data_IF_738314559001
#
_entry.id   IF_738314559001
#
_cell.length_a   1.000
_cell.length_b   1.000
_cell.length_c   1.000
_cell.angle_alpha   90.00
_cell.angle_beta   90.00
_cell.angle_gamma   90.00
#
_symmetry.space_group_name_H-M   'P 1'
#
loop_
_entity.id
_entity.type
_entity.pdbx_description
1 polymer ?
#
# COMPACT_ATOMS: atom_id res chain seq x y z
N UNK A 1 -18.26 -15.29 2.26
CA UNK A 1 -17.87 -13.91 1.57
C UNK A 1 -18.02 -13.25 0.55
N UNK A 2 -17.94 -13.84 -0.78
CA UNK A 2 -18.57 -13.05 -2.11
C UNK A 2 -20.09 -13.25 -1.92
N UNK A 3 -20.96 -13.08 -0.78
CA UNK A 3 -22.46 -12.71 -0.61
C UNK A 3 -23.04 -11.21 -0.44
N UNK A 4 -21.15 -10.52 0.20
CA UNK A 4 -21.53 -9.48 0.57
C UNK A 4 -21.34 -8.68 -1.01
N UNK A 5 -20.86 -8.77 -2.30
CA UNK A 5 -21.22 -8.13 -3.70
C UNK A 5 -22.15 -7.98 -3.68
N UNK A 6 -23.56 -8.84 -3.23
CA UNK A 6 -24.52 -8.42 -3.72
C UNK A 6 -25.10 -7.12 -3.68
N UNK A 7 -24.70 -6.39 -2.17
CA UNK A 7 -24.63 -4.80 -1.89
C UNK A 7 -23.99 -3.88 -3.06
N UNK A 8 -24.49 -2.97 -3.62
CA UNK A 8 -24.04 -1.93 -4.22
C UNK A 8 -23.12 -1.16 -4.05
N UNK A 9 -23.31 -0.93 -2.55
CA UNK A 9 -22.14 0.00 -1.76
C UNK A 9 -20.86 -1.10 -1.45
N UNK A 10 -20.77 -2.07 -1.40
CA UNK A 10 -20.05 -3.14 -1.41
C UNK A 10 -18.98 -3.18 -2.53
N UNK A 11 -19.88 -3.50 -3.30
CA UNK A 11 -19.06 -3.19 -4.90
C UNK A 11 -18.56 -2.21 -5.44
N UNK A 12 -19.16 -0.86 -5.01
CA UNK A 12 -18.59 -0.01 -5.49
C UNK A 12 -17.17 0.42 -4.28
N UNK A 13 -17.56 -0.33 -3.35
CA UNK A 13 -16.19 0.38 -2.91
C UNK A 13 -15.09 -1.03 -2.87
N UNK A 14 -15.07 -1.72 -3.04
CA UNK A 14 -14.51 -2.88 -4.24
C UNK A 14 -13.92 -2.90 -5.60
N UNK A 15 -14.49 -1.95 -6.18
CA UNK A 15 -14.34 -1.64 -7.48
C UNK A 15 -13.07 -0.12 -7.43
N UNK A 16 -13.68 0.45 -6.39
CA UNK A 16 -12.89 1.34 -6.43
C UNK A 16 -11.77 1.03 -5.55
N UNK A 17 -10.89 0.59 -4.90
CA UNK A 17 -9.54 -0.43 -4.92
C UNK A 17 -9.24 -1.17 -6.30
N UNK A 18 -10.03 -2.23 -6.71
CA UNK A 18 -9.58 -2.17 -7.83
C UNK A 18 -9.25 -1.47 -8.78
N UNK A 19 -9.82 -0.30 -9.06
CA UNK A 19 -9.03 0.80 -9.74
C UNK A 19 -7.81 1.45 -9.50
N UNK A 20 -7.84 2.04 -8.61
CA UNK A 20 -7.05 2.77 -7.98
C UNK A 20 -5.65 2.28 -7.36
N UNK A 21 -5.69 1.13 -7.27
CA UNK A 21 -4.44 -0.02 -7.38
C UNK A 21 -3.60 -0.34 -8.37
N UNK A 22 -3.81 0.61 -9.78
CA UNK A 22 -3.04 0.26 -10.80
C UNK A 22 -1.96 1.20 -10.62
N UNK A 23 -2.36 2.62 -9.96
CA UNK A 23 -1.53 3.70 -9.28
C UNK A 23 -0.42 2.87 -8.90
N UNK A 24 -0.27 2.30 -7.42
CA UNK A 24 1.02 1.94 -7.02
C UNK A 24 1.75 0.95 -7.68
N UNK A 25 0.96 0.23 -8.74
CA UNK A 25 1.31 -0.91 -9.45
C UNK A 25 2.22 -0.71 -10.31
N UNK A 26 1.53 0.14 -11.35
CA UNK A 26 2.33 0.49 -12.54
C UNK A 26 2.98 2.05 -12.51
N UNK A 27 2.83 2.64 -11.50
CA UNK A 27 3.84 4.39 -11.37
C UNK A 27 4.92 4.08 -10.14
N UNK A 28 4.15 3.19 -9.48
CA UNK A 28 5.20 3.56 -8.39
C UNK A 28 6.66 2.47 -8.57
N UNK A 29 6.13 0.95 -8.36
CA UNK A 29 6.44 -0.24 -8.46
C UNK A 29 7.14 -0.89 -9.77
N UNK A 30 6.43 -0.64 -10.71
CA UNK A 30 7.04 -1.82 -12.39
C UNK A 30 7.48 -0.74 -13.75
N UNK A 31 6.48 0.41 -13.51
CA UNK A 31 6.90 0.75 -14.54
C UNK A 31 7.63 2.33 -15.09
N UNK A 32 6.92 3.16 -14.27
CA UNK A 32 7.07 4.70 -14.66
C UNK A 32 8.63 5.19 -13.89
N UNK A 33 8.63 4.63 -13.09
CA UNK A 33 10.12 4.68 -11.84
C UNK A 33 11.25 4.34 -12.61
N UNK A 34 11.27 2.88 -13.35
CA UNK A 34 12.23 2.85 -14.06
C UNK A 34 12.54 3.51 -15.49
N UNK A 35 11.55 3.82 -16.52
CA UNK A 35 11.35 4.71 -17.25
C UNK A 35 11.85 5.98 -17.21
N UNK A 36 11.68 6.56 -15.91
CA UNK A 36 12.13 7.90 -15.37
C UNK A 36 13.24 7.64 -15.38
N UNK A 37 14.10 6.67 -14.68
CA UNK A 37 15.69 6.35 -14.74
C UNK A 37 16.12 6.80 -15.52
N UNK A 38 15.53 5.46 -16.29
CA UNK A 38 16.34 5.21 -17.86
C UNK A 38 16.24 5.93 -19.10
N UNK A 39 15.40 6.89 -18.82
CA UNK A 39 14.85 7.11 -20.11
C UNK A 39 14.58 8.58 -20.02
N UNK A 40 14.38 9.65 -18.74
CA UNK A 40 14.16 10.77 -18.79
C UNK A 40 15.46 11.53 -17.98
N UNK A 41 15.55 10.73 -16.85
CA UNK A 41 16.89 11.75 -16.30
C UNK A 41 18.46 11.17 -17.22
N UNK A 42 19.31 12.31 -16.70
CA UNK A 42 20.66 12.32 -17.61
C UNK A 42 21.26 10.92 -17.50
N UNK A 43 21.13 10.17 -15.92
CA UNK A 43 21.78 9.20 -16.11
C UNK A 43 21.47 8.00 -15.16
N UNK A 44 21.11 6.92 -15.08
CA UNK A 44 20.25 5.87 -14.55
C UNK A 44 20.06 6.23 -12.73
N UNK A 45 21.87 6.19 -12.53
CA UNK A 45 22.11 6.00 -10.82
C UNK A 45 21.63 6.89 -10.14
N UNK A 46 21.81 8.28 -10.80
CA UNK A 46 21.14 9.54 -10.64
C UNK A 46 19.43 9.64 -10.94
N UNK A 47 18.79 8.97 -11.62
CA UNK A 47 17.33 8.89 -11.92
C UNK A 47 17.19 8.72 -10.34
N UNK A 48 17.73 7.02 -10.54
CA UNK A 48 16.88 6.11 -9.11
C UNK A 48 16.98 6.85 -7.58
N UNK A 49 18.02 7.97 -7.83
CA UNK A 49 18.56 8.45 -6.24
C UNK A 49 17.29 9.34 -6.11
N UNK A 50 16.96 10.73 -7.30
CA UNK A 50 15.81 11.13 -7.90
C UNK A 50 15.15 10.84 -7.49
N UNK A 51 14.38 9.83 -7.76
CA UNK A 51 13.02 9.04 -7.73
C UNK A 51 12.74 8.91 -6.23
N UNK A 52 14.05 8.16 -5.60
CA UNK A 52 13.81 7.75 -3.90
C UNK A 52 13.47 8.84 -3.54
N UNK A 53 14.42 10.35 -3.55
CA UNK A 53 14.06 11.57 -2.86
C UNK A 53 12.77 11.90 -3.21
N UNK A 54 11.92 12.16 -4.00
CA UNK A 54 11.01 12.04 -4.38
C UNK A 54 9.65 11.36 -3.83
N UNK A 55 9.80 10.02 -4.03
CA UNK A 55 9.09 9.21 -3.02
C UNK A 55 9.02 9.54 -1.35
N UNK A 56 10.39 9.96 -1.21
CA UNK A 56 10.43 10.62 0.46
C UNK A 56 9.86 11.64 1.33
N UNK A 57 10.36 12.83 -0.36
CA UNK A 57 9.36 13.58 0.18
C UNK A 57 7.91 13.84 -0.18
N UNK A 58 7.12 12.90 -1.14
CA UNK A 58 5.65 12.70 -0.70
C UNK A 58 5.54 12.44 0.54
N UNK A 59 5.96 11.21 0.69
CA UNK A 59 5.65 10.97 2.23
C UNK A 59 5.87 11.65 3.51
N UNK A 60 7.07 12.53 3.68
CA UNK A 60 7.17 13.99 4.26
C UNK A 60 5.95 14.82 4.22
N UNK A 61 5.17 14.99 3.12
CA UNK A 61 4.79 16.04 2.73
C UNK A 61 2.91 15.20 3.34
N UNK A 62 2.90 14.04 3.06
CA UNK A 62 1.64 13.62 3.60
C UNK A 62 1.65 13.26 4.89
N UNK A 63 2.73 12.91 5.62
CA UNK A 63 3.03 12.94 7.24
C UNK A 63 2.60 14.20 7.75
N UNK A 64 3.47 15.71 6.87
CA UNK A 64 2.83 16.98 7.28
C UNK A 64 1.26 17.41 7.18
N UNK A 65 1.05 16.78 6.28
CA UNK A 65 -0.45 17.31 5.91
C UNK A 65 -1.45 17.01 6.60
N UNK A 66 -1.44 15.22 6.98
CA UNK A 66 -2.03 14.12 7.84
C UNK A 66 -2.60 14.74 9.58
N UNK A 67 -0.57 15.50 9.58
CA UNK A 67 -0.25 16.31 11.22
C UNK A 67 -1.17 17.17 10.84
N UNK A 68 -1.23 18.17 10.34
CA UNK A 68 -2.02 19.62 10.11
C UNK A 68 -3.80 19.00 9.93
N UNK A 69 -4.14 18.30 9.31
CA UNK A 69 -5.49 17.85 9.73
C UNK A 69 -6.05 17.65 10.85
N UNK A 70 -4.95 16.60 11.24
CA UNK A 70 -5.31 16.64 12.93
C UNK A 70 -5.00 17.67 14.16
N UNK A 71 -4.03 18.50 13.49
CA UNK A 71 -4.06 19.39 14.81
C UNK A 71 -5.08 20.74 14.70
N UNK A 72 -5.58 20.94 13.46
CA UNK A 72 -6.53 21.62 12.75
C UNK A 72 -8.02 21.50 13.48
N UNK A 73 -8.49 20.85 14.28
CA UNK A 73 -9.35 20.02 15.40
C UNK A 73 -10.43 20.55 14.53
N UNK A 74 -11.84 20.73 15.29
CA UNK A 74 -13.17 20.84 15.02
C UNK A 74 -13.28 21.44 13.92
N UNK A 75 -13.47 22.71 13.77
CA UNK A 75 -13.17 23.66 12.78
C UNK A 75 -13.25 23.37 11.30
N UNK A 76 -12.23 22.47 11.27
CA UNK A 76 -11.60 21.99 9.93
C UNK A 76 -12.55 20.66 9.09
N UNK A 77 -12.70 19.67 10.09
CA UNK A 77 -13.54 18.62 10.34
C UNK A 77 -14.93 19.13 9.53
N UNK A 78 -15.54 19.46 10.61
CA UNK A 78 -17.24 20.32 10.02
C UNK A 78 -16.90 20.38 8.94
N UNK A 79 -16.15 21.16 8.68
CA UNK A 79 -16.26 21.72 7.02
C UNK A 79 -15.61 20.75 6.08
N UNK A 80 -15.08 19.16 6.04
CA UNK A 80 -14.73 18.40 5.04
C UNK A 80 -15.93 17.82 4.59
N UNK A 81 -16.27 18.20 3.09
CA UNK A 81 -17.33 17.32 2.76
C UNK A 81 -16.79 16.69 1.82
N UNK A 82 -17.45 15.96 1.38
CA UNK A 82 -16.77 15.11 0.06
C UNK A 82 -16.07 15.63 -0.80
N UNK A 83 -16.35 16.90 -1.05
CA UNK A 83 -15.31 17.97 -2.34
C UNK A 83 -13.80 17.49 -1.82
N UNK A 84 -13.94 17.63 -0.68
CA UNK A 84 -11.95 17.45 -0.48
C UNK A 84 -11.56 16.32 -0.67
N UNK A 85 -12.62 14.93 -0.76
CA UNK A 85 -11.84 13.54 -1.64
C UNK A 85 -11.92 13.70 -2.57
N UNK A 86 -13.04 14.42 -3.30
CA UNK A 86 -13.12 14.95 -4.71
C UNK A 86 -11.69 15.48 -5.87
N UNK A 87 -11.42 16.40 -4.71
CA UNK A 87 -9.97 17.45 -5.03
C UNK A 87 -9.03 16.53 -5.25
N UNK A 88 -8.37 16.04 -4.28
CA UNK A 88 -7.63 15.39 -4.08
C UNK A 88 -7.92 13.76 -5.19
N UNK A 89 -8.58 13.28 -5.00
CA UNK A 89 -9.14 12.34 -6.48
C UNK A 89 -8.77 12.88 -7.64
N UNK A 90 -9.03 13.86 -8.11
CA UNK A 90 -9.16 14.51 -9.70
C UNK A 90 -7.52 15.19 -9.86
N UNK A 91 -7.04 15.44 -8.34
CA UNK A 91 -6.00 16.08 -8.42
C UNK A 91 -4.94 14.47 -8.92
N UNK A 92 -4.92 13.59 -7.78
CA UNK A 92 -4.66 12.50 -8.31
C UNK A 92 -4.55 12.19 -9.80
N UNK A 93 -5.74 11.94 -10.23
CA UNK A 93 -5.69 11.97 -12.22
C UNK A 93 -5.33 12.40 -12.82
N UNK A 94 -5.40 14.01 -12.45
CA UNK A 94 -4.56 15.10 -13.38
C UNK A 94 -3.21 15.41 -13.24
N UNK A 95 -2.64 14.68 -12.22
CA UNK A 95 -0.95 14.90 -12.32
C UNK A 95 -0.53 13.70 -12.88
N UNK A 96 -1.22 12.23 -12.44
CA UNK A 96 -1.09 11.04 -12.98
C UNK A 96 -1.11 11.02 -14.74
N UNK A 97 -1.95 11.68 -15.21
CA UNK A 97 -2.38 11.48 -16.52
C UNK A 97 -1.04 12.21 -17.13
N UNK A 98 -1.16 13.91 -16.60
CA UNK A 98 0.05 14.66 -17.26
C UNK A 98 1.51 13.88 -17.15
N UNK A 99 1.83 12.90 -16.82
CA UNK A 99 3.18 12.11 -16.99
C UNK A 99 2.81 11.56 -18.29
N UNK A 100 1.55 11.34 -19.52
CA UNK A 100 2.44 11.77 -20.50
C UNK A 100 3.43 12.60 -21.28
N UNK A 101 3.25 13.61 -20.97
CA UNK A 101 4.17 14.73 -21.39
C UNK A 101 5.80 15.09 -21.22
N UNK A 102 5.98 13.99 -20.37
CA UNK A 102 7.84 13.81 -19.87
C UNK A 102 8.00 12.52 -20.64
N UNK A 103 9.18 13.42 -21.59
CA UNK A 103 10.12 11.80 -22.61
C UNK A 103 11.67 12.36 -22.17
N UNK A 104 12.47 11.32 -23.15
CA UNK A 104 13.55 11.81 -23.15
C UNK A 104 13.95 13.29 -23.49
N UNK A 105 14.66 14.01 -22.92
CA UNK A 105 15.24 15.66 -23.10
C UNK A 105 13.93 16.47 -22.53
N UNK A 106 13.20 16.23 -21.78
CA UNK A 106 12.28 16.65 -20.24
C UNK A 106 12.99 17.29 -19.89
N UNK A 107 12.72 18.34 -18.72
CA UNK A 107 13.19 18.57 -17.51
C UNK A 107 12.88 17.37 -16.62
N UNK A 108 14.00 16.85 -15.77
CA UNK A 108 14.14 15.87 -14.78
C UNK A 108 13.14 16.01 -13.47
N UNK A 109 13.03 17.45 -13.60
CA UNK A 109 12.23 17.79 -11.78
C UNK A 109 11.10 17.49 -12.14
N UNK A 110 10.22 17.95 -13.28
CA UNK A 110 9.12 18.28 -13.52
C UNK A 110 7.87 17.13 -13.56
N UNK A 111 8.31 15.72 -14.28
CA UNK A 111 8.23 14.67 -13.57
C UNK A 111 7.76 14.16 -12.36
N UNK A 112 9.18 14.61 -11.49
CA UNK A 112 8.93 14.17 -9.98
C UNK A 112 7.85 15.11 -8.70
N UNK A 113 7.71 16.16 -9.65
CA UNK A 113 6.91 17.02 -9.30
C UNK A 113 5.42 16.59 -9.14
N UNK A 114 5.28 15.84 -9.89
CA UNK A 114 3.70 15.21 -10.76
C UNK A 114 3.70 13.99 -9.90
N UNK A 115 4.74 13.21 -9.89
CA UNK A 115 4.96 12.24 -8.78
C UNK A 115 4.28 13.05 -7.48
N UNK A 116 5.33 13.05 -6.86
CA UNK A 116 4.93 14.17 -5.58
C UNK A 116 3.62 14.35 -5.40
N UNK A 117 2.41 15.35 -6.15
CA UNK A 117 1.79 15.88 -5.98
C UNK A 117 0.71 14.36 -6.16
N UNK A 118 1.02 13.57 -7.02
CA UNK A 118 -0.08 12.45 -7.33
C UNK A 118 0.08 11.36 -5.79
N UNK A 119 1.40 10.97 -5.76
CA UNK A 119 1.32 10.47 -4.36
C UNK A 119 0.51 10.88 -3.37
N UNK A 120 0.87 12.07 -3.03
CA UNK A 120 0.66 13.19 -1.74
C UNK A 120 -1.09 12.63 -1.99
N UNK A 121 -1.66 12.78 -3.18
CA UNK A 121 -2.99 12.44 -3.39
C UNK A 121 -3.89 11.50 -3.52
N UNK A 122 -2.80 10.14 -4.23
CA UNK A 122 -3.48 9.32 -3.87
C UNK A 122 -3.03 8.58 -2.40
N UNK A 123 -2.24 9.04 -1.19
CA UNK A 123 -2.35 8.48 0.07
C UNK A 123 -3.53 9.42 0.63
N UNK A 124 -3.88 10.82 0.17
CA UNK A 124 -5.31 11.11 0.91
C UNK A 124 -6.22 10.32 0.58
N UNK A 125 -6.34 10.23 -0.53
CA UNK A 125 -7.49 9.48 -1.09
C UNK A 125 -7.82 8.15 -0.43
N UNK A 126 -6.51 7.43 -0.69
CA UNK A 126 -6.87 5.93 0.46
C UNK A 126 -7.22 5.86 2.06
N UNK A 127 -6.41 7.19 2.21
CA UNK A 127 -7.20 7.30 3.74
C UNK A 127 -8.76 7.56 3.84
N UNK A 128 -9.41 8.24 2.72
CA UNK A 128 -11.17 8.27 2.77
C UNK A 128 -11.82 6.54 2.24
N UNK A 129 -10.72 6.33 1.67
CA UNK A 129 -11.01 4.75 1.08
C UNK A 129 -11.57 4.00 2.34
N UNK A 130 -10.32 3.95 3.01
CA UNK A 130 -10.14 3.26 4.71
C UNK A 130 -11.53 3.82 5.30
N UNK A 131 -11.56 4.89 5.55
CA UNK A 131 -12.49 5.33 6.28
C UNK A 131 -13.96 5.15 6.11
N UNK A 132 -14.27 4.68 4.66
CA UNK A 132 -15.16 4.88 4.47
C UNK A 132 -16.04 3.25 4.96
N UNK A 133 -15.20 2.54 5.23
CA UNK A 133 -15.28 1.31 5.46
C UNK A 133 -16.18 1.11 6.53
N UNK A 134 -15.90 1.76 7.82
CA UNK A 134 -16.34 2.16 8.91
C UNK A 134 -18.24 2.73 8.78
N UNK A 135 -18.27 2.52 7.73
CA UNK A 135 -19.61 3.16 7.27
C UNK A 135 -20.42 2.29 6.71
N UNK A 136 -19.65 0.99 5.42
CA UNK A 136 -20.06 0.11 4.71
C UNK A 136 -20.35 -1.23 5.65
N UNK A 137 -19.45 -1.42 6.33
CA UNK A 137 -19.38 -2.70 7.58
C UNK A 137 -20.68 -3.33 7.90
N UNK A 138 -21.10 -4.18 7.72
CA UNK A 138 -22.03 -5.01 8.87
C UNK A 138 -21.46 -5.38 9.94
N UNK A 139 -22.06 -5.71 11.46
CA UNK A 139 -21.60 -5.97 12.23
C UNK A 139 -21.29 -8.06 12.00
N UNK A 140 -20.40 -8.29 12.42
CA UNK A 140 -19.94 -9.55 11.80
C UNK A 140 -19.00 -9.92 10.68
N UNK A 141 -18.85 -9.15 10.04
CA UNK A 141 -18.21 -9.17 8.61
C UNK A 141 -17.46 -8.15 8.26
N UNK A 142 -16.73 -7.59 8.98
CA UNK A 142 -15.78 -6.72 8.97
C UNK A 142 -14.42 -7.14 8.36
N UNK A 143 -14.03 -7.81 9.00
CA UNK A 143 -12.67 -8.33 8.60
C UNK A 143 -12.73 -9.65 7.07
N UNK A 144 -13.75 -10.01 6.72
CA UNK A 144 -14.10 -10.15 5.37
C UNK A 144 -14.32 -9.46 4.44
N UNK A 145 -15.23 -8.73 4.49
CA UNK A 145 -15.26 -6.76 4.06
C UNK A 145 -13.83 -6.38 3.75
N UNK A 146 -13.06 -6.41 5.02
CA UNK A 146 -11.72 -6.28 4.20
C UNK A 146 -10.84 -6.38 3.42
N UNK A 147 -10.52 -8.23 3.49
CA UNK A 147 -9.61 -8.62 3.02
C UNK A 147 -10.84 -8.50 1.35
N UNK A 148 -11.94 -8.43 1.11
CA UNK A 148 -12.28 -9.06 0.00
C UNK A 148 -11.86 -7.56 -0.59
N UNK A 149 -11.83 -5.87 0.02
CA UNK A 149 -10.89 -5.40 -0.55
C UNK A 149 -9.72 -5.18 -0.96
N UNK A 150 -9.12 -5.68 0.03
CA UNK A 150 -7.62 -6.03 -0.87
C UNK A 150 -7.12 -7.19 -2.02
N UNK A 151 -8.10 -8.04 -1.68
CA UNK A 151 -8.30 -8.77 -3.00
C UNK A 151 -8.67 -8.18 -4.25
N UNK A 152 -9.51 -7.32 -4.23
CA UNK A 152 -10.00 -6.47 -5.62
C UNK A 152 -8.96 -5.55 -5.94
N UNK A 153 -8.25 -4.88 -5.23
CA UNK A 153 -6.57 -4.15 -5.32
C UNK A 153 -6.08 -5.31 -5.70
N UNK A 154 -6.07 -6.11 -5.10
CA UNK A 154 -4.25 -7.08 -6.05
C UNK A 154 -4.98 -7.45 -7.22
N UNK A 155 -6.30 -7.58 -7.36
CA UNK A 155 -6.61 -8.11 -9.10
C UNK A 155 -6.74 -7.32 -10.08
N UNK A 156 -7.19 -6.05 -9.46
CA UNK A 156 -6.71 -4.58 -10.34
C UNK A 156 -5.78 -4.04 -10.53
N UNK A 157 -4.80 -4.42 -9.39
CA UNK A 157 -2.68 -4.43 -10.06
C UNK A 157 -2.42 -5.56 -11.05
N UNK A 158 -3.49 -6.52 -11.11
CA UNK A 158 -3.07 -7.75 -12.07
C UNK A 158 -3.56 -7.63 -13.41
N UNK A 159 -5.01 -6.75 -13.17
CA UNK A 159 -5.58 -7.11 -14.52
C UNK A 159 -4.34 -5.68 -15.16
N UNK A 160 -4.08 -4.45 -14.88
CA UNK A 160 -4.04 -3.49 -15.28
C UNK A 160 -2.53 -3.45 -15.58
N UNK A 161 -1.65 -4.47 -15.45
CA UNK A 161 -0.08 -4.93 -15.51
C UNK A 161 -0.59 -5.90 -16.37
N UNK A 162 -1.12 -6.76 -16.96
CA UNK A 162 -1.74 -8.02 -17.94
C UNK A 162 -2.19 -6.86 -18.96
N UNK A 163 -3.01 -5.79 -19.15
CA UNK A 163 -3.35 -4.62 -20.16
C UNK A 163 -1.87 -4.02 -20.91
N UNK A 164 -0.89 -3.63 -19.90
CA UNK A 164 0.15 -3.03 -20.03
C UNK A 164 1.13 -4.04 -20.85
N UNK A 165 0.80 -5.35 -20.32
CA UNK A 165 1.95 -6.40 -20.96
C UNK A 165 1.62 -6.41 -22.43
N UNK A 166 0.26 -6.32 -22.60
CA UNK A 166 -0.43 -6.65 -24.04
C UNK A 166 -0.34 -5.73 -24.86
N UNK A 167 0.16 -4.44 -24.49
CA UNK A 167 0.42 -3.42 -24.98
C UNK A 167 1.37 -3.31 -25.62
N UNK A 168 2.49 -3.58 -24.51
CA UNK A 168 3.68 -4.08 -25.37
C UNK A 168 4.56 -5.15 -26.02
N UNK A 169 3.34 -5.82 -25.71
CA UNK A 169 3.55 -7.12 -27.16
C UNK A 169 3.03 -7.03 -28.58
N UNK A 170 1.63 -6.30 -28.02
CA UNK A 170 1.35 -5.46 -29.84
C UNK A 170 2.22 -4.30 -30.32
N UNK A 171 2.92 -3.78 -29.26
CA UNK A 171 3.98 -2.72 -30.30
C UNK A 171 5.14 -3.21 -30.96
N UNK A 172 5.50 -2.38 -31.95
CA UNK A 172 6.52 -2.42 -32.66
C UNK A 172 7.93 -2.45 -31.88
N UNK A 173 9.12 -2.97 -32.62
CA UNK A 173 10.43 -3.33 -31.94
C UNK A 173 10.78 -1.96 -31.21
N UNK A 174 10.43 -0.30 -31.36
CA UNK A 174 10.64 0.35 -30.92
C UNK A 174 9.44 0.94 -28.94
N UNK A 175 9.01 -0.24 -28.94
CA UNK A 175 7.99 0.14 -28.41
C UNK A 175 7.34 1.15 -28.25
N UNK A 176 6.36 1.47 -29.73
CA UNK A 176 5.53 2.40 -30.08
C UNK A 176 4.09 1.47 -30.57
N UNK A 177 3.11 2.47 -30.18
CA UNK A 177 1.55 2.46 -30.68
C UNK A 177 1.26 3.75 -31.30
N UNK A 178 0.97 3.68 -32.39
CA UNK A 178 0.66 4.84 -33.31
C UNK A 178 1.75 5.54 -33.23
N UNK A 179 3.19 5.40 -33.14
CA UNK A 179 4.03 6.35 -33.22
C UNK A 179 4.32 6.80 -31.09
N UNK A 180 3.38 6.24 -30.43
CA UNK A 180 3.52 6.49 -29.47
C UNK A 180 4.33 5.79 -28.47
N UNK A 181 5.07 6.11 -28.18
CA UNK A 181 5.86 5.50 -26.76
C UNK A 181 5.01 4.71 -25.94
N UNK A 182 4.85 3.64 -25.33
CA UNK A 182 3.96 2.84 -24.41
C UNK A 182 4.46 3.00 -23.30
N UNK A 183 5.42 3.64 -22.90
CA UNK A 183 6.24 4.00 -21.68
C UNK A 183 4.96 5.48 -21.33
N UNK A 184 4.91 6.63 -22.42
CA UNK A 184 3.97 7.19 -22.12
C UNK A 184 2.87 7.32 -21.89
N UNK A 185 1.93 5.86 -22.60
CA UNK A 185 1.02 5.74 -22.46
C UNK A 185 0.18 5.19 -21.04
N UNK A 186 1.34 5.02 -20.05
CA UNK A 186 1.20 4.32 -19.10
C UNK A 186 0.36 5.45 -18.11
N UNK A 187 0.90 6.71 -17.56
CA UNK A 187 0.41 7.60 -17.07
C UNK A 187 -1.20 8.02 -17.53
N UNK A 188 -1.22 8.51 -18.44
CA UNK A 188 -3.11 8.38 -18.91
C UNK A 188 -4.04 6.41 -19.03
N UNK A 189 -3.12 5.67 -19.34
CA UNK A 189 -3.93 4.24 -18.74
C UNK A 189 -4.66 4.71 -17.49
N UNK A 190 -3.27 4.67 -16.13
CA UNK A 190 -3.50 4.44 -15.18
C UNK A 190 -4.39 5.86 -14.60
N UNK A 191 -4.56 6.82 -15.02
CA UNK A 191 -5.43 8.29 -14.91
C UNK A 191 -6.90 7.46 -14.92
N UNK A 192 -7.22 7.50 -16.45
CA UNK A 192 -8.62 6.97 -17.35
C UNK A 192 -8.90 5.21 -16.26
N UNK A 193 -7.93 4.33 -15.90
CA UNK A 193 -8.69 3.39 -14.92
C UNK A 193 -9.05 3.81 -14.10
N UNK A 194 -8.23 4.49 -13.19
CA UNK A 194 -8.80 4.70 -11.77
C UNK A 194 -9.78 6.00 -11.86
N UNK A 195 -9.58 6.46 -12.53
CA UNK A 195 -11.20 7.17 -13.07
C UNK A 195 -12.54 6.56 -13.29
N UNK A 196 -12.32 5.40 -13.86
CA UNK A 196 -13.29 4.70 -14.84
C UNK A 196 -13.95 4.05 -13.24
N UNK A 197 -13.15 3.26 -12.29
CA UNK A 197 -13.46 2.28 -11.53
C UNK A 197 -13.65 3.17 -10.13
N UNK A 198 -12.67 4.07 -9.74
CA UNK A 198 -12.99 5.31 -8.58
C UNK A 198 -14.18 6.00 -8.35
N UNK A 199 -14.68 6.40 -9.36
CA UNK A 199 -16.04 7.33 -9.87
C UNK A 199 -17.60 6.53 -8.60
N UNK A 200 -17.14 4.72 -8.22
CA UNK A 200 -17.77 4.00 -7.59
C UNK A 200 -17.89 4.50 -6.61
N UNK A 201 -17.08 4.99 -5.54
CA UNK A 201 -16.67 5.59 -4.30
C UNK A 201 -17.50 6.84 -4.21
N UNK A 202 -17.76 7.53 -5.21
CA UNK A 202 -18.46 8.73 -5.08
C UNK A 202 -19.87 8.89 -4.48
N UNK A 203 -20.50 7.87 -4.47
CA UNK A 203 -22.01 7.76 -3.62
C UNK A 203 -21.76 6.90 -2.39
N UNK A 204 -20.79 5.99 -2.30
CA UNK A 204 -20.82 5.41 -0.78
C UNK A 204 -20.14 6.68 0.30
N UNK A 205 -19.11 8.06 -0.35
CA UNK A 205 -18.34 8.85 0.51
C UNK A 205 -19.92 9.89 0.59
N UNK A 206 -20.96 9.82 0.06
CA UNK A 206 -21.73 11.52 0.22
C UNK A 206 -22.30 10.76 1.68
N UNK A 207 -22.37 9.31 1.75
CA UNK A 207 -22.66 9.19 3.29
C UNK A 207 -21.87 9.54 4.78
N UNK A 208 -21.04 9.51 4.36
CA UNK A 208 -19.52 9.38 5.42
C UNK A 208 -19.15 10.79 5.68
N UNK A 209 -19.82 10.81 7.18
CA UNK A 209 -20.25 11.66 8.18
C UNK A 209 -19.28 12.20 8.75
N UNK A 210 -18.41 12.85 8.78
CA UNK A 210 -16.35 13.72 9.51
C UNK A 210 -16.48 14.08 10.92
N UNK A 211 -16.77 13.35 12.36
CA UNK A 211 -17.39 14.16 13.54
C UNK A 211 -15.48 14.09 13.52
N UNK A 212 -15.33 15.53 14.09
CA UNK A 212 -14.14 16.03 14.37
C UNK A 212 -13.30 15.43 15.30
N UNK A 213 -12.44 14.88 15.93
CA UNK A 213 -11.69 14.71 16.81
C UNK A 213 -11.64 15.58 18.19
N UNK A 214 -11.85 15.75 19.04
CA UNK A 214 -10.96 16.07 20.33
C UNK A 214 -9.28 15.20 20.40
N UNK A 215 -8.44 16.34 20.24
CA UNK A 215 -7.22 15.52 20.15
C UNK A 215 -6.95 14.88 21.36
N UNK A 216 -7.21 15.57 22.68
CA UNK A 216 -6.87 15.14 24.05
C UNK A 216 -7.92 13.83 24.20
N UNK A 217 -9.56 13.66 24.13
CA UNK A 217 -10.17 11.99 23.90
C UNK A 217 -9.68 11.14 23.20
N UNK A 218 -8.93 11.64 21.81
CA UNK A 218 -8.23 10.70 21.10
C UNK A 218 -7.53 10.24 21.73
N UNK A 219 -5.80 10.94 22.13
CA UNK A 219 -4.96 10.27 23.18
C UNK A 219 -5.35 9.70 23.91
N UNK A 220 -6.28 9.95 24.88
CA UNK A 220 -6.98 8.84 25.89
C UNK A 220 -7.56 7.86 26.00
N UNK A 221 -8.24 7.96 24.40
CA UNK A 221 -9.17 6.49 24.00
C UNK A 221 -8.05 6.06 22.94
N UNK A 222 -7.10 6.04 22.72
CA UNK A 222 -5.97 5.26 21.95
C UNK A 222 -5.34 4.76 22.82
N UNK A 223 -4.59 5.97 24.26
CA UNK A 223 -3.85 5.03 25.41
C UNK A 223 -5.36 4.22 26.07
N UNK A 224 -6.49 4.29 26.86
CA UNK A 224 -6.96 3.61 27.30
C UNK A 224 -7.76 2.09 26.33
N UNK A 225 -7.70 1.71 25.27
CA UNK A 225 -8.28 0.76 24.08
C UNK A 225 -7.05 0.25 23.75
N UNK A 226 -5.41 0.21 24.01
CA UNK A 226 -4.59 -0.36 23.76
C UNK A 226 -4.59 -0.06 22.16
N UNK A 227 -5.04 0.70 21.44
CA UNK A 227 -4.88 1.02 20.36
C UNK A 227 -3.37 1.77 19.80
N UNK A 228 -3.09 2.36 21.28
CA UNK A 228 -1.37 2.89 21.16
C UNK A 228 -0.27 1.57 20.53
N UNK A 229 -0.76 0.75 21.21
CA UNK A 229 0.12 -0.94 21.42
C UNK A 229 -0.21 -1.04 19.85
N UNK A 230 -1.32 -1.16 19.43
CA UNK A 230 -1.59 -1.35 18.00
C UNK A 230 -1.02 -0.64 17.22
N UNK A 231 -0.97 0.69 17.01
CA UNK A 231 0.12 1.23 16.29
C UNK A 231 1.61 1.05 16.33
N UNK A 232 1.71 1.14 17.36
CA UNK A 232 3.40 0.47 17.35
C UNK A 232 3.96 -0.55 16.84
N UNK A 233 2.87 -1.65 17.04
CA UNK A 233 2.79 -3.00 16.37
C UNK A 233 3.27 -2.83 15.08
N UNK A 234 1.54 -1.40 14.56
CA UNK A 234 1.87 -1.41 13.14
C UNK A 234 3.16 -1.22 12.51
N UNK A 235 3.42 -0.18 13.06
CA UNK A 235 4.82 0.79 12.92
C UNK A 235 5.93 -0.42 12.78
N UNK A 236 6.01 -1.43 13.35
CA UNK A 236 7.20 -2.67 13.55
C UNK A 236 6.95 -3.24 12.31
N UNK A 237 5.85 -3.80 12.26
CA UNK A 237 5.46 -4.80 10.76
C UNK A 237 5.48 -4.56 9.88
N UNK A 238 4.96 -3.04 9.75
CA UNK A 238 4.88 -2.22 8.37
C UNK A 238 5.96 -2.16 8.03
N UNK A 239 6.92 -1.69 8.50
CA UNK A 239 8.48 -1.25 8.49
C UNK A 239 8.48 -2.57 7.60
N UNK A 240 8.87 -3.84 8.03
CA UNK A 240 9.29 -4.77 7.73
C UNK A 240 8.89 -5.12 6.27
N UNK A 241 6.73 -5.64 6.14
CA UNK A 241 6.15 -5.25 4.60
C UNK A 241 6.92 -4.12 3.70
N UNK A 242 7.16 -3.18 4.32
CA UNK A 242 7.68 -2.21 2.86
C UNK A 242 8.80 -2.24 2.47
N UNK A 243 10.05 -3.09 3.39
CA UNK A 243 11.04 -3.08 3.19
C UNK A 243 11.30 -4.88 2.50
N UNK A 244 10.16 -5.50 2.60
CA UNK A 244 10.07 -6.66 1.80
C UNK A 244 9.91 -6.41 0.08
N UNK A 245 8.50 -5.01 0.43
CA UNK A 245 8.66 -5.03 -1.35
C UNK A 245 9.71 -3.94 -1.77
N UNK A 246 10.56 -3.27 -1.15
CA UNK A 246 11.46 -2.43 -1.48
C UNK A 246 12.65 -3.00 -2.28
N UNK A 247 12.72 -4.30 -1.76
CA UNK A 247 14.00 -5.29 -1.52
C UNK A 247 13.49 -6.64 -2.55
N UNK A 248 12.59 -7.22 -2.82
CA UNK A 248 12.07 -8.17 -3.26
C UNK A 248 13.01 -8.76 -4.61
N UNK A 249 12.98 -7.64 -5.47
CA UNK A 249 13.73 -7.72 -6.83
C UNK A 249 15.44 -7.51 -6.67
N UNK A 250 15.94 -6.63 -5.72
CA UNK A 250 17.25 -6.93 -5.33
C UNK A 250 17.77 -8.79 -4.98
N UNK A 251 16.69 -8.55 -4.00
CA UNK A 251 17.16 -10.28 -3.60
C UNK A 251 17.11 -11.50 -4.39
N UNK A 252 16.12 -11.15 -5.10
CA UNK A 252 15.21 -12.26 -6.07
C UNK A 252 16.52 -12.46 -7.59
N UNK A 253 17.30 -11.20 -7.31
CA UNK A 253 18.26 -10.86 -8.84
C UNK A 253 19.49 -11.08 -8.02
N UNK A 254 20.15 -10.65 -7.33
CA UNK A 254 21.38 -10.61 -6.98
C UNK A 254 21.80 -11.97 -5.88
N UNK A 255 20.97 -12.55 -4.77
CA UNK A 255 21.11 -13.85 -3.96
C UNK A 255 20.80 -15.05 -4.73
N UNK A 256 19.68 -14.83 -5.74
CA UNK A 256 18.69 -15.86 -6.09
C UNK A 256 19.38 -16.08 -7.77
N UNK A 257 19.95 -15.01 -8.58
CA UNK A 257 20.28 -15.51 -9.87
C UNK A 257 18.80 -15.31 -10.59
N UNK A 258 17.61 -14.44 -10.04
CA UNK A 258 16.46 -14.52 -11.22
C UNK A 258 16.87 -13.59 -12.48
N UNK A 259 16.38 -13.80 -13.30
CA UNK A 259 16.57 -13.14 -14.92
C UNK A 259 15.11 -11.80 -14.53
N UNK A 260 15.67 -10.51 -15.55
CA UNK A 260 14.08 -9.61 -14.75
C UNK A 260 12.74 -10.27 -15.73
N UNK A 261 12.87 -11.32 -16.10
CA UNK A 261 11.60 -12.22 -16.43
C UNK A 261 10.75 -12.99 -15.69
N UNK A 262 11.84 -13.69 -14.22
CA UNK A 262 11.39 -14.25 -13.83
C UNK A 262 11.21 -13.51 -12.49
N UNK A 263 11.71 -11.80 -12.16
CA UNK A 263 11.27 -11.12 -11.48
C UNK A 263 10.07 -10.78 -11.80
N UNK A 264 9.48 -10.58 -12.78
CA UNK A 264 8.12 -9.83 -13.15
C UNK A 264 7.62 -10.90 -13.03
N UNK A 265 7.99 -12.27 -13.27
CA UNK A 265 7.24 -13.19 -13.21
C UNK A 265 6.42 -13.28 -11.61
N UNK A 266 7.60 -13.47 -10.33
CA UNK A 266 7.72 -13.60 -9.31
C UNK A 266 6.59 -12.49 -8.53
N UNK A 267 7.09 -11.40 -9.63
CA UNK A 267 5.71 -10.34 -8.94
C UNK A 267 4.46 -10.41 -9.04
N UNK A 268 4.01 -11.09 -10.45
CA UNK A 268 2.88 -11.20 -10.59
C UNK A 268 2.53 -12.70 -10.01
N UNK A 269 3.33 -13.21 -9.71
CA UNK A 269 2.62 -14.62 -8.75
C UNK A 269 2.59 -14.51 -7.85
N UNK A 270 3.65 -13.30 -6.47
CA UNK A 270 3.27 -12.64 -5.42
C UNK A 270 1.63 -12.22 -5.20
N UNK A 271 1.04 -11.29 -6.02
CA UNK A 271 0.23 -10.51 -6.03
C UNK A 271 -1.18 -11.91 -6.07
N UNK A 272 -0.41 -12.58 -7.22
CA UNK A 272 -1.94 -13.24 -7.29
C UNK A 272 -2.32 -14.48 -5.90
N UNK A 273 -0.87 -14.81 -5.02
CA UNK A 273 -0.91 -15.95 -3.70
C UNK A 273 -1.79 -14.01 -2.72
N UNK A 274 -1.72 -13.51 -2.93
CA UNK A 274 -2.08 -12.31 -1.77
C UNK A 274 -3.33 -12.27 -2.24
N UNK A 275 -4.14 -12.73 -3.41
CA UNK A 275 -5.48 -12.58 -3.59
C UNK A 275 -5.71 -14.02 -2.57
N UNK A 276 -5.11 -14.98 -2.76
CA UNK A 276 -5.98 -16.33 -1.93
C UNK A 276 -5.39 -15.94 -0.90
N UNK A 277 -4.86 -15.24 -0.09
CA UNK A 277 -4.30 -14.83 1.45
C UNK A 277 -5.20 -14.27 1.49
N UNK A 278 -5.86 -13.13 1.14
CA UNK A 278 -7.02 -12.54 1.52
C UNK A 278 -8.18 -13.29 1.49
N UNK A 279 -8.15 -13.92 0.27
CA UNK A 279 -10.07 -14.90 0.50
C UNK A 279 -9.55 -16.01 1.53
N UNK A 280 -9.00 -16.72 1.72
CA UNK A 280 -8.68 -17.43 2.97
C UNK A 280 -8.46 -16.88 4.47
N UNK A 281 -7.82 -16.05 4.44
CA UNK A 281 -7.52 -15.12 5.78
C UNK A 281 -9.22 -14.07 6.36
N UNK A 282 -9.74 -13.99 5.31
CA UNK A 282 -10.72 -13.09 5.39
C UNK A 282 -12.22 -13.91 5.72
N UNK A 283 -12.00 -15.18 5.06
CA UNK A 283 -13.08 -16.16 5.25
C UNK A 283 -13.19 -16.75 6.49
N UNK A 284 -12.38 -16.65 7.15
CA UNK A 284 -11.79 -17.06 9.18
C UNK A 284 -11.91 -16.11 9.88
N UNK A 285 -11.42 -14.70 9.53
CA UNK A 285 -11.32 -13.42 10.45
C UNK A 285 -12.22 -12.94 11.28
N UNK A 286 -13.63 -12.95 10.67
CA UNK A 286 -14.42 -12.69 11.17
C UNK A 286 -14.98 -13.47 12.43
N UNK A 287 -14.91 -15.03 12.67
CA UNK A 287 -15.14 -16.10 13.17
C UNK A 287 -13.84 -16.07 14.55
N UNK A 288 -12.24 -16.14 13.93
CA UNK A 288 -11.24 -16.07 14.79
C UNK A 288 -10.98 -14.41 15.63
N UNK A 289 -11.77 -13.38 15.03
CA UNK A 289 -11.34 -12.16 15.00
C UNK A 289 -10.16 -11.34 14.57
N UNK A 290 -9.80 -10.15 14.18
CA UNK A 290 -9.04 -9.76 13.46
C UNK A 290 -7.58 -9.58 14.19
N UNK A 291 -7.55 -9.13 15.29
CA UNK A 291 -6.26 -9.10 16.28
C UNK A 291 -5.69 -11.06 15.89
N UNK A 292 -6.30 -11.84 15.73
CA UNK A 292 -5.71 -13.64 15.57
C UNK A 292 -5.40 -13.58 14.43
N UNK A 293 -6.01 -13.01 13.25
CA UNK A 293 -5.76 -12.74 12.22
C UNK A 293 -4.37 -11.84 11.91
N UNK A 294 -4.31 -10.76 12.22
CA UNK A 294 -3.00 -10.23 12.54
C UNK A 294 -2.34 -10.85 13.12
N UNK A 295 -1.98 -11.60 13.78
CA UNK A 295 -1.36 -12.53 14.97
C UNK A 295 -0.43 -13.80 13.76
N UNK A 296 -1.42 -14.20 13.17
CA UNK A 296 -1.39 -15.21 12.29
C UNK A 296 0.02 -14.55 10.84
N UNK A 297 -0.51 -13.39 10.86
CA UNK A 297 0.16 -13.37 9.33
C UNK A 297 1.74 -12.79 9.87
N UNK A 298 1.74 -12.39 11.20
CA UNK A 298 3.07 -11.77 11.87
C UNK A 298 3.88 -12.78 12.07
N UNK A 299 3.15 -13.64 12.43
CA UNK A 299 4.29 -15.12 12.49
C UNK A 299 4.90 -15.59 11.62
N UNK A 300 3.38 -15.90 10.45
CA UNK A 300 3.96 -16.13 9.40
C UNK A 300 4.91 -15.35 8.54
N UNK A 301 5.08 -14.05 8.77
CA UNK A 301 6.05 -13.88 8.00
C UNK A 301 7.05 -13.51 9.05
N UNK A 302 7.16 -13.83 9.74
CA UNK A 302 8.40 -13.79 10.49
C UNK A 302 9.08 -15.17 10.53
N UNK A 303 7.96 -16.59 10.62
CA UNK A 303 8.87 -17.53 10.36
C UNK A 303 9.98 -17.58 9.04
N UNK A 304 8.69 -16.80 8.00
CA UNK A 304 9.15 -17.18 6.27
C UNK A 304 10.40 -16.11 6.07
N UNK A 305 10.89 -14.80 6.57
CA UNK A 305 11.76 -14.18 6.65
C UNK A 305 12.86 -14.90 7.46
N UNK A 306 12.68 -15.48 8.41
CA UNK A 306 13.67 -16.11 9.02
C UNK A 306 14.08 -17.15 7.91
N UNK A 307 13.36 -18.39 7.33
CA UNK A 307 13.64 -19.36 6.74
C UNK A 307 14.51 -18.75 5.20
N UNK A 308 13.79 -17.34 5.06
CA UNK A 308 14.50 -16.45 4.01
C UNK A 308 15.74 -16.49 3.73
N UNK A 309 16.67 -15.96 5.57
CA UNK A 309 17.85 -15.72 5.20
C UNK A 309 19.01 -16.75 5.85
N UNK A 310 18.14 -18.03 6.16
CA UNK A 310 19.07 -19.02 5.73
C UNK A 310 19.02 -19.69 4.60
N UNK A 311 18.16 -19.91 3.28
CA UNK A 311 17.99 -20.46 2.47
C UNK A 311 18.92 -19.94 0.97
N UNK A 312 19.48 -21.39 0.52
CA UNK A 312 20.10 -20.64 -0.92
C UNK A 312 19.63 -21.40 -2.12
N UNK A 313 19.15 -22.36 -1.83
CA UNK A 313 17.98 -22.85 -3.00
C UNK A 313 16.99 -22.13 -3.42
N UNK A 314 17.24 -21.86 -5.07
CA UNK A 314 16.28 -21.21 -5.98
C UNK A 314 14.87 -21.38 -5.80
N UNK A 315 14.64 -22.75 -5.52
CA UNK A 315 13.21 -23.35 -5.58
C UNK A 315 12.53 -23.30 -4.50
N UNK A 316 13.49 -23.08 -3.15
CA UNK A 316 13.09 -22.79 -1.93
C UNK A 316 12.63 -21.23 -1.75
N UNK A 317 13.54 -20.46 -2.33
CA UNK A 317 13.43 -19.18 -2.29
C UNK A 317 11.53 -18.82 -2.87
N UNK A 318 11.35 -19.44 -4.45
CA UNK A 318 10.15 -19.58 -4.80
C UNK A 318 8.73 -19.56 -3.88
N UNK A 319 8.85 -20.55 -3.37
CA UNK A 319 8.60 -21.07 -2.54
C UNK A 319 7.68 -20.34 -1.35
N UNK A 320 9.02 -19.70 -0.45
CA UNK A 320 9.01 -18.56 0.42
C UNK A 320 8.15 -17.75 -0.03
N UNK A 321 8.78 -16.84 -0.97
CA UNK A 321 8.39 -15.41 -1.70
C UNK A 321 6.81 -15.26 -2.19
N UNK A 322 6.28 -16.79 -2.49
CA UNK A 322 4.93 -16.80 -2.56
C UNK A 322 4.13 -17.23 -1.51
N UNK A 323 4.90 -17.68 -0.79
CA UNK A 323 3.92 -17.90 0.79
C UNK A 323 3.95 -16.52 1.75
N UNK A 324 5.24 -15.70 1.48
CA UNK A 324 5.27 -13.93 1.57
C UNK A 324 3.85 -13.14 1.40
N UNK A 325 4.13 -13.45 -0.05
CA UNK A 325 2.64 -12.65 -0.71
C UNK A 325 1.47 -13.26 0.35
N UNK A 326 1.26 -14.26 0.54
CA UNK A 326 -0.24 -14.86 0.74
C UNK A 326 -0.35 -14.72 2.21
N UNK A 327 0.76 -13.66 2.81
CA UNK A 327 0.45 -12.77 4.12
C UNK A 327 0.64 -11.66 4.04
N UNK A 328 0.91 -10.76 3.44
CA UNK A 328 0.94 -9.47 3.05
C UNK A 328 -0.31 -8.87 2.90
N UNK A 329 -1.03 -9.42 2.18
CA UNK A 329 -2.61 -9.11 1.78
C UNK A 329 -3.38 -8.87 3.14
N UNK A 330 -3.70 -10.13 3.40
CA UNK A 330 -4.13 -10.51 4.65
C UNK A 330 -3.77 -9.14 5.84
N UNK A 331 -2.40 -9.29 6.33
CA UNK A 331 -2.06 -8.49 7.40
C UNK A 331 -2.30 -6.78 7.52
N UNK A 332 -2.28 -6.49 6.40
CA UNK A 332 -2.79 -5.11 6.17
C UNK A 332 -4.70 -4.76 5.79
N UNK A 333 -5.10 -5.74 5.48
CA UNK A 333 -6.85 -6.04 5.35
C UNK A 333 -6.91 -6.34 7.10
N UNK A 334 -6.22 -7.00 7.84
CA UNK A 334 -6.67 -7.64 8.92
C UNK A 334 -6.66 -6.73 9.76
N UNK A 335 -5.46 -5.62 10.05
CA UNK A 335 -4.81 -4.30 10.57
C UNK A 335 -5.87 -3.44 10.30
N UNK A 336 -6.39 -2.77 9.19
CA UNK A 336 -7.39 -2.06 9.06
C UNK A 336 -8.88 -2.69 9.66
N UNK A 337 -9.40 -3.67 9.30
CA UNK A 337 -11.09 -4.21 9.77
C UNK A 337 -10.32 -4.28 11.75
N UNK A 338 -9.33 -4.49 12.03
CA UNK A 338 -9.34 -3.84 13.90
C UNK A 338 -9.20 -2.48 14.09
N UNK A 339 -8.84 -1.72 13.54
CA UNK A 339 -9.18 -0.41 13.61
C UNK A 339 -10.56 -0.52 13.56
N UNK A 340 -11.32 -0.43 12.57
CA UNK A 340 -12.81 -0.11 12.33
C UNK A 340 -13.50 -0.70 13.36
N UNK A 341 -13.36 -1.74 14.11
CA UNK A 341 -13.88 -2.39 15.12
C UNK A 341 -13.96 -2.11 16.28
N UNK A 342 -12.49 -1.75 16.95
CA UNK A 342 -12.13 -0.79 18.38
C UNK A 342 -11.87 0.58 18.01
N UNK A 343 -12.42 0.95 16.98
CA UNK A 343 -12.75 2.97 17.50
C UNK A 343 -14.05 3.45 17.56
N UNK A 344 -14.15 3.99 18.44
CA UNK A 344 -15.71 4.99 18.27
C UNK A 344 -15.64 5.61 16.77
N UNK A 345 -16.73 6.17 16.64
CA UNK A 345 -17.09 6.86 15.20
C UNK A 345 -16.55 8.18 15.19
N UNK A 346 -16.51 8.87 16.20
CA UNK A 346 -15.99 10.18 16.75
C UNK A 346 -14.85 10.14 16.13
N UNK A 347 -13.84 9.28 16.82
CA UNK A 347 -12.58 9.23 16.73
C UNK A 347 -12.13 8.59 15.51
N UNK A 348 -12.95 8.14 14.36
CA UNK A 348 -12.04 7.31 13.03
C UNK A 348 -11.76 7.64 12.07
N UNK A 349 -11.75 9.49 12.11
CA UNK A 349 -11.04 10.35 11.75
C UNK A 349 -9.26 9.93 11.57
N UNK A 350 -9.33 10.46 12.88
CA UNK A 350 -8.31 10.66 13.44
C UNK A 350 -7.26 9.58 13.95
N UNK A 351 -8.01 8.66 13.68
CA UNK A 351 -7.21 6.80 14.23
C UNK A 351 -6.62 6.42 12.70
N UNK A 352 -7.18 6.32 11.74
CA UNK A 352 -7.05 6.22 10.56
C UNK A 352 -5.71 7.75 9.96
N UNK A 353 -5.62 8.43 10.15
CA UNK A 353 -5.05 9.44 9.68
C UNK A 353 -3.65 8.81 10.34
N UNK A 354 -3.56 8.69 11.80
CA UNK A 354 -2.66 8.12 12.75
C UNK A 354 -1.89 6.59 11.65
N UNK A 355 -3.20 6.11 11.87
CA UNK A 355 -2.77 4.75 10.35
C UNK A 355 -2.08 4.58 9.67
N UNK A 356 -2.45 5.76 8.63
CA UNK A 356 -1.13 6.62 7.42
C UNK A 356 -0.34 7.22 7.92
N UNK A 357 -0.48 8.06 8.97
CA UNK A 357 1.40 8.79 9.17
C UNK A 357 2.11 7.71 9.15
N UNK A 358 1.74 6.66 10.48
CA UNK A 358 2.42 5.60 10.92
C UNK A 358 3.42 4.71 9.30
N UNK A 359 2.13 4.80 8.35
CA UNK A 359 2.64 3.87 7.65
C UNK A 359 3.16 4.73 6.34
N UNK A 360 3.55 6.17 6.04
CA UNK A 360 4.06 6.76 5.36
C UNK A 360 5.57 6.80 6.09
N UNK A 361 6.03 7.24 7.52
CA UNK A 361 6.90 6.50 8.53
C UNK A 361 8.15 5.61 7.88
N UNK A 362 7.12 4.10 7.98
CA UNK A 362 7.73 2.94 7.48
C UNK A 362 8.14 3.08 6.03
N UNK A 363 7.72 3.81 4.85
CA UNK A 363 8.03 3.66 3.42
C UNK A 363 9.54 4.62 3.42
N UNK A 364 10.02 5.11 4.74
CA UNK A 364 11.58 6.18 4.61
C UNK A 364 12.02 5.17 5.54
N UNK A 365 11.73 4.37 6.96
CA UNK A 365 12.50 4.02 7.91
C UNK A 365 12.99 2.49 7.64
N UNK A 366 11.87 1.87 7.21
CA UNK A 366 12.10 0.04 6.71
C UNK A 366 13.37 0.15 5.82
N UNK A 367 12.99 0.88 4.65
CA UNK A 367 14.65 0.29 3.32
C UNK A 367 15.47 1.46 3.86
N UNK A 368 15.43 2.30 4.23
CA UNK A 368 16.85 2.77 4.76
C UNK A 368 17.46 2.39 5.82
N UNK A 369 17.06 1.58 6.81
CA UNK A 369 17.55 0.60 7.48
C UNK A 369 18.38 -0.69 7.24
N UNK A 370 17.32 -1.06 5.76
CA UNK A 370 17.38 -2.24 5.40
C UNK A 370 19.22 -1.30 4.53
N UNK A 371 19.03 -0.90 3.61
CA UNK A 371 19.94 -0.33 2.86
C UNK A 371 21.36 0.38 3.75
N UNK A 372 21.12 0.59 4.99
CA UNK A 372 22.40 1.23 5.78
C UNK A 372 23.22 -0.44 6.00
N UNK A 373 21.91 -1.27 6.57
CA UNK A 373 22.77 -2.31 7.06
C UNK A 373 23.25 -3.48 6.18
N UNK A 374 23.25 -3.46 4.53
CA UNK A 374 23.83 -3.92 3.38
C UNK A 374 24.95 -2.90 3.24
N UNK A 375 25.42 -1.63 3.49
CA UNK A 375 26.20 -0.87 3.39
C UNK A 375 27.69 -0.97 4.30
N UNK A 376 27.25 -1.30 5.62
CA UNK A 376 28.10 -1.47 6.54
C UNK A 376 28.53 -3.02 6.51
N UNK A 377 28.05 -3.94 5.97
CA UNK A 377 28.14 -5.47 5.65
C UNK A 377 28.59 -5.67 4.07
N UNK A 378 28.65 -4.77 3.57
CA UNK A 378 28.67 -5.48 2.32
C UNK A 378 28.03 -6.62 1.23
N UNK A 379 26.58 -6.89 2.48
CA UNK A 379 25.86 -7.70 1.87
C UNK A 379 24.44 -7.74 2.19
N UNK A 380 23.98 -8.12 1.09
CA UNK A 380 22.52 -8.20 0.81
C UNK A 380 21.50 -8.72 1.65
N UNK A 381 22.54 -9.92 1.61
CA UNK A 381 21.87 -10.96 2.80
C UNK A 381 21.92 -10.57 4.34
N UNK A 382 22.93 -10.22 4.68
CA UNK A 382 22.76 -9.20 6.21
C UNK A 382 21.46 -8.37 6.20
N UNK A 383 21.39 -7.44 5.15
CA UNK A 383 20.21 -6.28 4.65
C UNK A 383 18.92 -6.92 5.03
N UNK A 384 19.04 -8.38 4.58
CA UNK A 384 17.54 -8.87 5.11
C UNK A 384 17.40 -9.16 6.75
N UNK A 385 18.11 -9.54 7.00
CA UNK A 385 17.33 -9.84 8.40
C UNK A 385 16.94 -9.05 9.22
N UNK A 386 16.85 -7.48 8.96
CA UNK A 386 16.51 -6.11 9.32
C UNK A 386 14.82 -6.61 9.26
N UNK A 387 14.46 -7.54 8.37
CA UNK A 387 13.19 -7.67 8.29
C UNK A 387 12.81 -8.31 9.27
N UNK A 388 13.07 -9.49 9.79
CA UNK A 388 12.55 -10.41 10.80
C UNK A 388 13.25 -9.91 12.12
N UNK A 389 13.65 -8.78 12.19
CA UNK A 389 13.80 -7.99 13.51
C UNK A 389 12.69 -7.24 13.59
N UNK A 390 11.81 -6.00 12.87
CA UNK A 390 11.07 -5.59 12.72
C UNK A 390 10.23 -6.42 13.15
N UNK A 391 9.62 -7.32 12.22
CA UNK A 391 8.64 -8.23 12.92
C UNK A 391 8.91 -9.07 14.02
N UNK A 392 9.64 -9.45 14.79
CA UNK A 392 9.89 -9.82 16.26
C UNK A 392 9.40 -8.71 17.66
N UNK A 393 10.22 -7.13 16.87
CA UNK A 393 10.12 -6.27 17.69
C UNK A 393 8.35 -5.94 17.89
N UNK A 394 7.90 -6.08 16.48
CA UNK A 394 6.08 -5.90 16.16
C UNK A 394 5.61 -6.59 17.10
N UNK A 395 6.11 -7.87 17.49
CA UNK A 395 5.32 -8.91 18.87
C UNK A 395 5.60 -8.76 20.37
N UNK A 396 5.59 -7.44 20.39
CA UNK A 396 6.45 -6.88 22.02
C UNK A 396 5.18 -6.09 22.46
N UNK A 397 4.97 -5.00 21.65
CA UNK A 397 3.56 -4.06 22.16
C UNK A 397 2.40 -5.34 21.69
N UNK A 398 2.66 -6.06 20.52
CA UNK A 398 1.11 -6.65 19.81
C UNK A 398 0.99 -7.56 21.20
N UNK A 399 1.92 -8.74 21.77
CA UNK A 399 1.43 -9.60 23.06
C UNK A 399 0.75 -8.70 24.13
N UNK A 400 1.28 -7.62 24.76
CA UNK A 400 0.79 -6.34 25.26
C UNK A 400 -0.80 -6.32 25.22
N UNK A 401 -0.76 -6.01 23.81
CA UNK A 401 -2.50 -5.87 23.21
C UNK A 401 -3.63 -6.95 23.25
N UNK A 402 -2.82 -8.30 22.79
CA UNK A 402 -3.43 -9.14 22.72
C UNK A 402 -3.63 -9.99 24.34
N UNK A 403 -2.82 -9.84 25.59
CA UNK A 403 -3.02 -9.93 26.51
C UNK A 403 -4.43 -8.92 27.37
N UNK A 404 -4.30 -8.24 26.86
CA UNK A 404 -6.20 -7.15 27.24
C UNK A 404 -6.81 -7.53 26.73
N UNK A 405 -7.02 -8.18 25.28
CA UNK A 405 -8.25 -8.29 24.90
C UNK A 405 -8.88 -9.58 25.17
N UNK A 406 -7.76 -10.81 25.71
CA UNK A 406 -8.34 -12.11 25.50
C UNK A 406 -8.32 -12.76 27.23
N UNK A 407 -8.29 -11.66 27.71
CA UNK A 407 -9.01 -11.77 29.77
C UNK A 407 -10.21 -10.85 29.71
#
# INVERSE_FOLDING_TARGET
>A
MFSLLNSKKIRSWCLFDFGISSYPTLILTFFYGAFYAKTISSDPNVGTSLWGFALSAASILCFLLLSFILISGRNFFRNIKIGFFKFFFYLMIFFTFGLFFFDKGSNQFLPLFFIVISFVSFEIVNLFYNLSLCKIRKKNTTGALSNLGWAFGYLGGLASLFVVFMLLKFSNESFTIFNIKVFLLIGPFVAIWSALYGFSLFNVMKEVQFKSPNILELIKNVRSRGISNFLISYFFFNNAVVSIFAFASMIAAFIFGLSESEILFLGVSINFFGIIGCLVIGSVEDRMGSLNAVKICISGLLILTLILYFTESYYSFWVIALLVGFFIGPIQASSRSFLVQKIKAQNQMAAFSLYSMFGNLCSILGPFLVGLTIQLTDSIRFGIIVIPIFLFLSLIPFLKLYSKFNV
#
